data_IF_330435630515
#
_entry.id   IF_330435630515
#
_cell.length_a   1.000
_cell.length_b   1.000
_cell.length_c   1.000
_cell.angle_alpha   90.00
_cell.angle_beta   90.00
_cell.angle_gamma   90.00
#
_symmetry.space_group_name_H-M   'P 1'
#
loop_
_entity.id
_entity.type
_entity.pdbx_description
1 polymer ?
#
# COMPACT_ATOMS: atom_id res chain seq x y z
N UNK A 1 -13.99 -3.14 9.27
CA UNK A 1 -12.83 -3.73 9.02
C UNK A 1 -11.69 -2.52 9.27
N UNK A 2 -10.55 -2.77 10.25
CA UNK A 2 -10.07 -1.91 10.78
C UNK A 2 -8.32 -1.55 10.17
N UNK A 3 -7.51 -0.73 9.44
CA UNK A 3 -6.61 -1.26 9.07
C UNK A 3 -5.96 -0.23 10.24
N UNK A 4 -5.05 -0.29 10.35
CA UNK A 4 -3.52 -0.54 11.64
C UNK A 4 -2.51 -0.04 9.86
N UNK A 5 -2.41 1.58 9.37
CA UNK A 5 -1.55 2.10 8.93
C UNK A 5 -0.73 2.97 9.86
N UNK A 6 0.35 2.74 9.41
CA UNK A 6 1.35 4.16 10.22
C UNK A 6 1.34 5.16 9.42
N UNK A 7 1.27 6.85 10.03
CA UNK A 7 1.41 7.64 8.74
C UNK A 7 2.99 7.53 9.05
N UNK A 8 3.37 7.92 7.47
CA UNK A 8 4.91 8.27 7.51
C UNK A 8 5.05 9.19 6.08
N UNK A 9 4.89 10.40 7.10
CA UNK A 9 5.17 11.71 5.62
C UNK A 9 6.83 11.39 5.16
N UNK A 10 6.66 11.87 3.90
CA UNK A 10 7.91 11.42 3.20
C UNK A 10 8.62 12.81 3.00
N UNK A 11 9.51 13.07 3.60
CA UNK A 11 10.37 14.59 3.65
C UNK A 11 11.75 14.12 2.38
N UNK A 12 11.55 14.59 1.36
CA UNK A 12 12.55 14.28 0.64
C UNK A 12 13.78 15.30 0.79
N UNK A 13 14.92 14.56 0.94
CA UNK A 13 15.52 14.13 -0.35
C UNK A 13 16.95 15.37 -0.49
N UNK A 14 18.25 14.69 -0.21
CA UNK A 14 19.60 15.27 -0.43
C UNK A 14 20.39 14.51 -1.74
N UNK A 15 20.77 15.23 -2.76
CA UNK A 15 21.61 14.58 -3.06
C UNK A 15 22.54 15.37 -3.54
N UNK A 16 23.86 15.30 -3.28
CA UNK A 16 25.10 16.04 -3.26
C UNK A 16 25.65 16.80 -4.87
N UNK A 17 25.81 17.28 -4.75
CA UNK A 17 26.71 17.75 -6.31
C UNK A 17 27.65 19.13 -6.10
N UNK A 18 29.45 18.56 -6.07
CA UNK A 18 30.33 19.11 -6.00
C UNK A 18 30.51 20.13 -6.82
N UNK A 19 30.76 21.80 -6.06
CA UNK A 19 31.13 22.91 -6.65
C UNK A 19 32.38 22.84 -7.61
N UNK A 20 32.10 23.41 -8.86
CA UNK A 20 33.44 24.04 -9.45
C UNK A 20 33.17 25.57 -10.06
N UNK A 21 34.57 26.53 -9.89
CA UNK A 21 34.33 27.55 -10.01
C UNK A 21 34.59 28.35 -11.35
N UNK A 22 33.69 29.49 -11.68
CA UNK A 22 33.85 30.90 -12.06
C UNK A 22 34.22 30.79 -13.60
N UNK A 23 33.52 31.44 -14.58
CA UNK A 23 34.56 32.65 -15.59
C UNK A 23 33.31 33.31 -15.94
N UNK A 24 33.61 34.97 -16.00
CA UNK A 24 32.78 36.07 -16.21
C UNK A 24 32.52 36.54 -17.99
N UNK A 25 31.26 36.52 -18.28
CA UNK A 25 30.86 37.77 -18.96
C UNK A 25 29.24 37.83 -19.26
N UNK A 26 29.30 39.01 -18.91
CA UNK A 26 27.37 39.52 -18.73
C UNK A 26 27.06 39.80 -19.72
N UNK A 27 25.55 39.50 -20.42
CA UNK A 27 25.06 39.47 -21.88
C UNK A 27 23.40 39.17 -21.23
N UNK A 28 22.54 39.92 -22.02
CA UNK A 28 21.06 41.09 -21.64
C UNK A 28 20.31 40.08 -21.49
N UNK A 29 18.87 40.29 -20.66
CA UNK A 29 18.42 40.17 -19.65
C UNK A 29 17.01 39.65 -20.47
N UNK A 30 16.25 38.20 -20.08
CA UNK A 30 15.30 37.86 -20.72
C UNK A 30 14.78 37.57 -22.24
N UNK A 31 15.12 36.83 -22.20
CA UNK A 31 14.61 34.82 -23.04
C UNK A 31 13.54 34.43 -22.19
N UNK A 32 12.15 34.63 -22.57
CA UNK A 32 11.46 33.69 -21.08
C UNK A 32 11.72 32.46 -21.97
N UNK A 33 12.66 31.42 -21.06
CA UNK A 33 12.88 30.22 -21.45
C UNK A 33 11.46 29.43 -21.39
N UNK A 34 10.70 28.86 -22.78
CA UNK A 34 9.13 28.44 -22.09
C UNK A 34 9.60 27.06 -22.23
N UNK A 35 11.09 26.08 -21.28
CA UNK A 35 11.01 24.76 -21.40
C UNK A 35 10.24 24.84 -20.16
N UNK A 36 9.58 23.90 -20.61
CA UNK A 36 8.33 23.52 -19.32
C UNK A 36 9.22 22.25 -18.93
N UNK A 37 9.32 22.51 -17.69
CA UNK A 37 10.17 21.47 -16.64
C UNK A 37 9.23 19.83 -16.85
N UNK A 38 9.56 18.98 -17.65
CA UNK A 38 8.86 17.83 -17.78
C UNK A 38 8.01 17.50 -16.23
N UNK A 39 6.71 17.71 -16.59
CA UNK A 39 5.98 17.76 -14.85
C UNK A 39 6.99 16.09 -14.32
N UNK A 40 6.71 15.95 -13.07
CA UNK A 40 7.65 14.94 -12.42
C UNK A 40 5.63 14.08 -11.97
N UNK A 41 5.87 13.35 -13.28
CA UNK A 41 4.86 11.77 -12.90
C UNK A 41 4.87 11.49 -12.20
N UNK A 42 4.18 11.27 -10.45
CA UNK A 42 4.25 10.66 -9.22
C UNK A 42 3.96 9.45 -9.83
N UNK A 43 5.08 8.59 -9.32
CA UNK A 43 5.18 6.81 -9.59
C UNK A 43 3.83 6.37 -9.34
N UNK A 44 3.16 5.60 -9.75
CA UNK A 44 2.07 4.51 -9.51
C UNK A 44 2.58 3.85 -8.13
N UNK A 45 1.62 3.78 -7.02
CA UNK A 45 1.85 2.89 -5.78
C UNK A 45 1.41 1.70 -6.43
N UNK A 46 2.41 0.96 -5.37
CA UNK A 46 2.17 -0.24 -6.28
C UNK A 46 1.79 -1.52 -4.93
N UNK A 47 1.22 -2.04 -4.64
CA UNK A 47 0.38 -2.62 -3.43
C UNK A 47 0.23 -4.02 -3.78
N UNK A 48 0.59 -4.50 -3.08
CA UNK A 48 0.53 -6.36 -2.86
C UNK A 48 -0.37 -6.74 -1.83
N UNK A 49 -1.43 -7.39 -2.31
CA UNK A 49 -2.67 -7.40 -0.98
C UNK A 49 -2.73 -9.29 -0.73
N UNK A 50 -2.88 -9.49 0.39
CA UNK A 50 -2.29 -11.50 0.73
C UNK A 50 -3.68 -11.33 1.15
N UNK A 51 -4.56 -12.44 1.03
CA UNK A 51 -5.78 -12.55 1.66
C UNK A 51 -5.63 -14.39 2.82
N UNK A 52 -5.99 -14.07 3.63
CA UNK A 52 -6.22 -15.17 4.28
C UNK A 52 -6.66 -16.31 3.58
N UNK A 53 -8.17 -16.03 2.96
CA UNK A 53 -9.22 -16.43 2.90
C UNK A 53 -8.99 -16.74 1.48
N UNK A 54 -10.32 -17.97 0.61
CA UNK A 54 -9.75 -18.60 -0.82
C UNK A 54 -10.57 -17.75 -1.90
N UNK A 55 -11.67 -16.46 -1.39
CA UNK A 55 -12.88 -16.23 -2.54
C UNK A 55 -13.19 -14.86 -2.08
N UNK A 56 -14.18 -14.64 -0.98
CA UNK A 56 -14.26 -13.97 -0.28
C UNK A 56 -14.32 -12.36 -0.72
N UNK A 57 -12.67 -11.92 -0.22
CA UNK A 57 -12.34 -11.17 0.34
C UNK A 57 -11.45 -11.05 -0.79
N UNK A 58 -10.67 -12.00 -1.54
CA UNK A 58 -10.00 -11.65 -2.79
C UNK A 58 -11.02 -11.00 -4.53
N UNK A 59 -12.59 -11.57 -4.35
CA UNK A 59 -13.51 -11.49 -4.93
C UNK A 59 -13.85 -9.87 -4.91
N UNK A 60 -14.20 -9.72 -3.57
CA UNK A 60 -14.89 -8.09 -3.21
C UNK A 60 -13.52 -7.29 -3.82
N UNK A 61 -12.31 -7.18 -3.15
CA UNK A 61 -11.30 -5.87 -3.11
C UNK A 61 -10.98 -5.98 -4.89
N UNK A 62 -10.92 -7.52 -5.49
CA UNK A 62 -10.53 -6.85 -6.58
C UNK A 62 -11.91 -6.71 -7.67
N UNK A 63 -12.64 -6.53 -6.95
CA UNK A 63 -13.96 -5.58 -7.94
C UNK A 63 -14.03 -4.08 -7.57
N UNK A 64 -13.37 -4.19 -5.90
CA UNK A 64 -13.30 -2.70 -5.61
C UNK A 64 -12.43 -1.79 -6.29
N UNK A 65 -11.01 -2.97 -6.36
CA UNK A 65 -9.82 -2.12 -7.30
C UNK A 65 -10.36 -1.81 -9.02
N UNK A 66 -11.01 -2.61 -9.56
CA UNK A 66 -11.88 -2.39 -11.29
C UNK A 66 -13.22 -1.05 -11.21
N UNK A 67 -13.82 -1.59 -9.45
CA UNK A 67 -14.61 -0.31 -9.24
C UNK A 67 -14.19 0.93 -9.81
N UNK A 68 -12.68 1.08 -8.65
CA UNK A 68 -12.25 2.68 -8.76
C UNK A 68 -11.40 3.11 -9.64
N UNK A 69 -10.97 2.13 -10.09
CA UNK A 69 -9.92 2.32 -11.58
C UNK A 69 -8.70 3.64 -11.19
N UNK A 70 -8.27 3.75 -10.01
CA UNK A 70 -7.45 4.97 -9.62
C UNK A 70 -6.38 4.36 -10.84
N UNK A 71 -5.69 5.57 -11.79
CA UNK A 71 -4.09 4.93 -12.52
C UNK A 71 -3.39 5.53 -12.05
N UNK A 72 -3.66 5.93 -10.46
CA UNK A 72 -2.25 6.20 -9.06
C UNK A 72 -1.76 4.79 -8.92
N UNK A 73 -2.50 4.17 -8.75
CA UNK A 73 -2.26 3.01 -7.56
C UNK A 73 -2.38 1.30 -8.80
N UNK A 74 -2.16 0.71 -8.37
CA UNK A 74 -1.39 -0.52 -9.03
C UNK A 74 -1.62 -1.74 -7.94
N UNK A 75 -2.89 -2.49 -8.25
CA UNK A 75 -2.81 -3.12 -6.96
C UNK A 75 -2.99 -5.00 -7.34
N UNK A 76 -2.10 -5.42 -6.82
CA UNK A 76 -2.10 -7.10 -6.99
C UNK A 76 -2.60 -7.66 -5.91
N UNK A 77 -3.52 -8.73 -6.13
CA UNK A 77 -4.21 -9.21 -5.02
C UNK A 77 -3.84 -10.82 -5.06
N UNK A 78 -3.14 -11.17 -4.01
CA UNK A 78 -3.32 -13.21 -4.06
C UNK A 78 -3.59 -13.23 -2.68
N UNK A 79 -4.37 -14.76 -3.12
CA UNK A 79 -4.58 -15.46 -2.17
C UNK A 79 -3.91 -16.63 -1.18
N UNK A 80 -3.92 -16.63 -0.06
CA UNK A 80 -2.91 -17.90 0.83
C UNK A 80 -3.81 -18.28 2.04
N UNK A 81 -4.54 -19.83 1.69
CA UNK A 81 -5.20 -19.81 3.39
C UNK A 81 -4.00 -20.76 4.10
N UNK A 82 -3.87 -19.70 5.13
CA UNK A 82 -3.11 -20.22 6.08
C UNK A 82 -3.49 -19.41 7.40
N UNK A 83 -3.16 -19.70 8.87
CA UNK A 83 -3.38 -18.61 9.36
C UNK A 83 -2.51 -17.23 9.68
N UNK A 84 -3.22 -16.38 10.59
CA UNK A 84 -2.75 -15.25 9.93
C UNK A 84 -1.15 -14.69 10.24
N UNK A 85 -0.47 -15.19 11.30
CA UNK A 85 0.92 -15.26 11.35
C UNK A 85 2.04 -15.75 10.17
N UNK A 86 1.18 -17.20 9.22
CA UNK A 86 1.91 -17.67 8.39
C UNK A 86 1.23 -17.18 7.11
N UNK A 87 0.60 -15.84 7.37
CA UNK A 87 0.57 -15.09 6.14
C UNK A 87 1.27 -13.87 6.29
N UNK A 88 1.45 -13.09 7.31
CA UNK A 88 2.16 -12.37 7.81
C UNK A 88 3.38 -12.78 7.35
N UNK A 89 4.25 -13.99 7.55
CA UNK A 89 5.69 -14.83 7.62
C UNK A 89 5.42 -14.72 6.18
N UNK A 90 4.74 -15.23 5.20
CA UNK A 90 4.57 -15.13 3.33
C UNK A 90 4.88 -13.93 3.27
N UNK A 91 4.00 -12.60 3.60
CA UNK A 91 3.81 -11.68 2.73
C UNK A 91 5.72 -11.00 3.30
N UNK A 92 6.48 -11.12 4.38
CA UNK A 92 7.57 -10.62 4.51
C UNK A 92 8.76 -11.28 3.52
N UNK A 93 8.66 -12.73 2.90
CA UNK A 93 9.17 -13.30 2.18
C UNK A 93 8.88 -12.55 0.82
N UNK A 94 7.48 -12.29 0.12
CA UNK A 94 7.28 -11.79 -0.83
C UNK A 94 7.54 -10.44 -0.89
N UNK A 95 7.84 -9.89 0.13
CA UNK A 95 8.36 -8.03 0.42
C UNK A 95 9.92 -8.54 -0.54
N UNK A 96 10.35 -9.78 0.47
CA UNK A 96 11.92 -9.25 0.18
C UNK A 96 12.17 -10.01 -1.20
N UNK A 97 11.26 -10.58 -1.73
CA UNK A 97 12.16 -11.31 -3.27
C UNK A 97 11.16 -10.55 -4.28
N UNK A 98 10.36 -9.23 -3.89
CA UNK A 98 9.74 -8.38 -4.98
C UNK A 98 10.01 -7.27 -4.56
N UNK A 99 11.02 -7.11 -3.83
CA UNK A 99 12.17 -5.75 -3.18
C UNK A 99 11.51 -3.92 -4.08
N UNK A 100 11.19 -4.52 -5.80
CA UNK A 100 11.68 -3.17 -6.18
C UNK A 100 10.03 -3.49 -6.64
N UNK A 101 8.80 -4.41 -6.85
CA UNK A 101 7.68 -4.41 -7.29
C UNK A 101 6.66 -3.83 -6.35
N UNK A 102 6.90 -3.82 -5.23
CA UNK A 102 6.04 -3.22 -4.33
C UNK A 102 6.06 -1.81 -3.80
N UNK A 103 5.49 -0.86 -3.39
CA UNK A 103 5.77 -0.09 -2.45
C UNK A 103 5.06 -0.33 -0.94
N UNK A 104 3.88 -1.04 -0.78
CA UNK A 104 3.39 -1.62 0.40
C UNK A 104 2.72 -2.87 0.07
N UNK A 105 3.19 -3.82 1.38
CA UNK A 105 2.36 -4.91 1.29
C UNK A 105 1.39 -5.53 2.10
N UNK A 106 0.27 -5.79 1.84
CA UNK A 106 -0.79 -5.88 3.28
C UNK A 106 -1.03 -7.26 2.98
N UNK A 107 -1.35 -7.56 4.45
CA UNK A 107 -2.19 -8.68 4.92
C UNK A 107 -3.71 -8.22 5.09
N UNK A 108 -4.97 -9.30 4.69
CA UNK A 108 -5.88 -9.11 4.78
C UNK A 108 -6.58 -10.27 5.53
N UNK A 109 -6.95 -10.24 6.84
CA UNK A 109 -7.74 -11.73 7.57
C UNK A 109 -8.96 -11.02 8.61
N UNK A 110 -9.11 -12.39 9.38
CA UNK A 110 -10.60 -12.22 9.98
C UNK A 110 -9.71 -12.08 11.52
N UNK A 111 -10.73 -11.86 12.30
CA UNK A 111 -10.13 -12.18 13.86
C UNK A 111 -11.27 -13.15 14.42
N UNK A 112 -11.89 -13.63 13.90
CA UNK A 112 -12.60 -14.25 14.75
C UNK A 112 -12.19 -15.95 15.31
N UNK A 113 -11.85 -16.67 14.05
CA UNK A 113 -11.15 -18.10 14.50
C UNK A 113 -9.86 -17.91 15.08
N UNK A 114 -8.68 -16.51 15.21
CA UNK A 114 -7.73 -16.15 15.95
C UNK A 114 -7.24 -15.48 16.88
N UNK A 115 -6.58 -15.69 17.87
CA UNK A 115 -5.63 -14.32 18.33
C UNK A 115 -4.55 -13.83 17.46
N UNK A 116 -5.17 -12.37 16.64
CA UNK A 116 -4.62 -12.04 15.74
C UNK A 116 -2.92 -11.24 16.55
N UNK A 117 -3.50 -11.09 17.58
CA UNK A 117 -2.29 -9.95 18.50
C UNK A 117 -0.63 -10.41 18.39
N UNK A 118 -0.71 -11.30 17.75
CA UNK A 118 0.80 -11.73 17.87
C UNK A 118 0.58 -11.53 15.93
N UNK A 119 0.13 -12.11 15.38
CA UNK A 119 0.59 -11.84 13.71
C UNK A 119 0.84 -9.88 13.24
N UNK A 120 -0.06 -9.44 13.96
CA UNK A 120 -0.04 -7.84 14.12
C UNK A 120 1.20 -7.29 14.30
N UNK A 121 2.13 -7.64 15.80
CA UNK A 121 3.29 -7.48 16.40
C UNK A 121 3.82 -8.04 15.41
N UNK A 122 4.08 -8.89 14.91
CA UNK A 122 5.42 -9.36 13.51
C UNK A 122 4.89 -8.86 12.40
N UNK A 123 3.80 -8.42 12.07
CA UNK A 123 3.56 -7.65 10.74
C UNK A 123 4.63 -6.54 11.16
N UNK A 124 4.27 -5.86 12.29
CA UNK A 124 4.75 -4.75 12.56
C UNK A 124 6.52 -4.62 12.43
N UNK A 125 6.94 -5.67 12.90
CA UNK A 125 8.32 -5.84 12.72
C UNK A 125 9.09 -6.16 11.67
N UNK A 126 7.87 -6.82 10.80
CA UNK A 126 8.66 -7.12 9.54
C UNK A 126 8.36 -6.29 8.63
N UNK A 127 7.53 -4.99 8.69
CA UNK A 127 7.20 -3.84 7.77
C UNK A 127 5.91 -4.61 7.00
N UNK A 128 4.92 -5.37 6.85
CA UNK A 128 3.93 -5.75 6.11
C UNK A 128 2.72 -4.82 7.40
N UNK A 129 1.91 -3.98 6.31
CA UNK A 129 0.71 -3.49 6.78
C UNK A 129 -0.47 -4.48 7.09
N UNK A 130 -1.69 -4.29 7.99
CA UNK A 130 -2.47 -5.17 8.53
C UNK A 130 -3.79 -4.16 7.84
N UNK A 131 -4.61 -4.98 7.39
CA UNK A 131 -6.20 -4.83 7.49
C UNK A 131 -6.80 -6.28 7.98
N UNK A 132 -7.64 -6.09 9.28
CA UNK A 132 -8.62 -6.73 9.58
C UNK A 132 -9.87 -6.60 9.73
N UNK A 133 -10.75 -8.21 9.25
CA UNK A 133 -12.14 -7.84 9.45
C UNK A 133 -12.57 -8.41 10.62
N UNK A 134 -13.57 -8.04 11.68
CA UNK A 134 -13.99 -7.95 13.10
C UNK A 134 -15.58 -8.56 13.14
N UNK A 135 -15.88 -9.60 13.37
CA UNK A 135 -15.52 -10.44 13.46
C UNK A 135 -14.71 -11.10 12.17
N UNK A 136 -15.33 -11.15 11.02
CA UNK A 136 -15.51 -11.83 9.79
C UNK A 136 -15.75 -11.18 8.67
N UNK A 137 -15.02 -11.31 7.68
CA UNK A 137 -15.74 -10.57 5.96
C UNK A 137 -16.72 -10.90 5.62
N UNK A 138 -17.04 -11.37 6.35
CA UNK A 138 -18.64 -11.31 5.20
C UNK A 138 -20.02 -10.38 6.37
N UNK A 139 -19.33 -10.43 7.54
CA UNK A 139 -20.53 -9.66 8.22
C UNK A 139 -20.08 -8.12 7.91
N UNK A 140 -18.14 -7.74 7.82
CA UNK A 140 -18.09 -6.53 7.71
C UNK A 140 -18.62 -6.55 6.00
N UNK A 141 -19.10 -7.24 4.98
CA UNK A 141 -19.15 -6.82 4.19
C UNK A 141 -20.64 -6.50 4.04
N UNK A 142 -21.95 -7.36 4.80
CA UNK A 142 -23.29 -7.08 4.81
C UNK A 142 -23.49 -5.67 5.23
N UNK A 143 -22.86 -4.90 6.30
CA UNK A 143 -22.35 -3.74 6.71
C UNK A 143 -22.31 -2.87 6.20
N UNK A 144 -21.62 -3.20 5.22
CA UNK A 144 -21.08 -2.15 3.91
C UNK A 144 -22.08 -1.52 3.10
N UNK A 145 -23.09 -2.48 2.93
CA UNK A 145 -24.01 -2.47 1.86
C UNK A 145 -25.45 -1.65 2.35
N UNK A 146 -25.35 -1.82 3.50
CA UNK A 146 -26.63 -1.97 4.51
C UNK A 146 -26.58 -0.99 5.74
N UNK A 147 -27.19 0.02 6.07
CA UNK A 147 -27.31 0.80 6.99
C UNK A 147 -28.14 -0.18 8.11
N UNK A 148 -27.60 -0.41 9.31
CA UNK A 148 -28.28 -1.10 10.43
C UNK A 148 -28.73 -0.40 11.75
N UNK A 149 -29.71 -0.46 12.47
CA UNK A 149 -29.87 0.46 12.99
C UNK A 149 -30.00 -0.73 14.31
N UNK A 150 -29.42 -0.54 15.59
CA UNK A 150 -29.61 -1.54 16.42
C UNK A 150 -30.71 -0.82 17.24
N UNK A 151 -31.79 -2.42 17.37
CA UNK A 151 -33.13 -1.68 18.44
C UNK A 151 -33.40 -1.89 20.01
#
# INVERSE_FOLDING_TARGET
MSVLKRRWRREGGHRVTRAQKNSGRRRPVFESDLSRSPGSRRDRDRILVLCGAKVTERDYLQGLVNHLSNPAVTVRIKTKVCSPSQLVGYAAGERTRSRHDFDEVWCVFDVDEFDVAHAIGEAQRLGVEVAVSNPCFELWLILHFRRHTAY
#
